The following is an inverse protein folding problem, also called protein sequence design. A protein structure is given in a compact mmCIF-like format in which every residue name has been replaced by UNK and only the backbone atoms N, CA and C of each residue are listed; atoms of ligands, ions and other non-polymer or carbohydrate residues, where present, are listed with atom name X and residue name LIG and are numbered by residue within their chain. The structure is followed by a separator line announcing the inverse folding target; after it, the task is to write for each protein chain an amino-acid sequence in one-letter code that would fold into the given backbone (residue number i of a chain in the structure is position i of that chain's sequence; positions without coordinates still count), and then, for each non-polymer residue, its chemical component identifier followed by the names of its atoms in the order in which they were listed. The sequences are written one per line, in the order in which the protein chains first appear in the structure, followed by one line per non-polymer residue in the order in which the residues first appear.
data_IF_601561328786
#
_entry.id   IF_601561328786
#
_cell.length_a   1.000
_cell.length_b   1.000
_cell.length_c   1.000
_cell.angle_alpha   90.00
_cell.angle_beta   90.00
_cell.angle_gamma   90.00
#
_symmetry.space_group_name_H-M   'P 1'
#
loop_
_entity.id
_entity.type
_entity.pdbx_description
1 polymer ?
#
# COMPACT_ATOMS: atom_id res chain seq x y z
N UNK A 1 35.93 7.98 -12.12
CA UNK A 1 35.27 8.56 -11.04
C UNK A 1 35.15 9.06 -9.64
N UNK A 2 36.40 8.52 -8.99
CA UNK A 2 36.65 10.20 -8.07
C UNK A 2 36.70 10.84 -8.65
N UNK A 3 37.97 11.19 -9.63
CA UNK A 3 37.69 12.44 -10.62
C UNK A 3 36.75 13.52 -10.46
N UNK A 4 35.79 12.82 -10.80
CA UNK A 4 34.38 13.29 -10.98
C UNK A 4 33.66 13.92 -9.78
N UNK A 5 33.35 13.16 -8.94
CA UNK A 5 32.70 13.53 -7.39
C UNK A 5 33.93 14.70 -6.90
N UNK A 6 35.36 14.76 -7.07
CA UNK A 6 35.86 15.78 -6.34
C UNK A 6 35.76 17.26 -7.54
N UNK A 7 35.55 16.85 -8.82
CA UNK A 7 35.25 18.01 -9.45
C UNK A 7 33.46 18.52 -9.22
N UNK A 8 32.75 17.84 -8.69
CA UNK A 8 31.49 18.46 -8.15
C UNK A 8 31.31 18.17 -6.70
N UNK A 9 32.71 18.42 -5.70
CA UNK A 9 32.68 18.81 -4.14
C UNK A 9 31.11 17.56 -3.75
N UNK A 10 31.56 16.29 -4.07
CA UNK A 10 30.98 15.34 -3.81
C UNK A 10 31.57 14.08 -3.34
N UNK A 11 30.73 13.49 -1.96
CA UNK A 11 31.86 12.35 -0.73
C UNK A 11 30.78 11.16 -1.54
N UNK A 12 31.23 9.98 -1.31
CA UNK A 12 30.71 8.97 -0.95
C UNK A 12 30.72 8.72 -0.04
N UNK A 13 30.07 7.99 0.82
CA UNK A 13 29.77 8.03 2.33
C UNK A 13 29.79 6.33 2.85
N UNK A 14 29.53 5.22 1.89
CA UNK A 14 29.38 3.89 2.16
C UNK A 14 30.88 3.32 2.32
N UNK A 15 31.40 2.65 3.44
CA UNK A 15 32.64 2.29 3.72
C UNK A 15 32.47 0.82 3.64
N UNK A 16 31.22 0.08 4.03
CA UNK A 16 30.95 -1.30 4.23
C UNK A 16 30.48 -2.22 3.49
N UNK A 17 31.31 -3.45 2.75
CA UNK A 17 30.73 -4.26 1.68
C UNK A 17 29.49 -4.36 1.28
N UNK A 18 28.92 -4.00 0.31
CA UNK A 18 27.57 -3.81 -0.22
C UNK A 18 26.75 -5.10 -0.37
N UNK A 19 27.63 -6.18 -1.18
CA UNK A 19 27.42 -7.33 -1.86
C UNK A 19 28.18 -8.62 -1.47
N UNK A 20 27.52 -9.56 -1.54
CA UNK A 20 28.47 -11.39 -0.71
C UNK A 20 29.60 -11.08 -1.09
N UNK A 21 30.26 -10.54 -2.43
CA UNK A 21 31.22 -11.16 -2.63
C UNK A 21 32.37 -9.72 -2.38
N UNK A 22 31.87 -8.59 -0.92
CA UNK A 22 33.01 -8.14 -0.67
C UNK A 22 33.33 -6.97 -1.31
N UNK A 23 32.45 -6.82 -1.89
CA UNK A 23 32.51 -5.33 -2.96
C UNK A 23 32.05 -4.27 -2.12
N UNK A 24 31.95 -2.86 -2.78
CA UNK A 24 31.23 -2.00 -2.24
C UNK A 24 31.05 -1.23 -3.73
N UNK A 25 29.84 -1.50 -4.46
CA UNK A 25 28.93 -1.05 -5.76
C UNK A 25 28.03 -0.26 -5.60
N UNK A 26 27.30 -0.49 -4.52
CA UNK A 26 25.99 0.48 -3.63
C UNK A 26 26.95 1.56 -3.00
N UNK A 27 26.53 3.08 -3.85
CA UNK A 27 26.99 4.70 -3.27
C UNK A 27 26.04 5.08 -2.74
N UNK A 28 26.12 5.98 -1.93
CA UNK A 28 25.04 6.88 -1.56
C UNK A 28 26.32 8.41 -1.36
N UNK A 29 25.94 8.66 -2.57
CA UNK A 29 26.82 10.38 -2.66
C UNK A 29 26.34 11.69 -2.06
N UNK A 30 26.46 12.47 -1.50
CA UNK A 30 26.63 13.75 -0.98
C UNK A 30 27.13 14.73 -1.06
N UNK A 31 27.13 16.21 -1.73
CA UNK A 31 28.22 16.93 -1.07
C UNK A 31 28.30 17.52 0.73
N UNK A 32 26.95 16.51 1.25
CA UNK A 32 27.14 17.18 2.68
C UNK A 32 27.08 15.92 3.22
N UNK A 33 28.10 15.45 4.28
CA UNK A 33 28.13 14.06 4.68
C UNK A 33 27.48 13.95 6.24
N UNK A 34 27.37 15.26 6.37
CA UNK A 34 26.80 15.33 7.91
C UNK A 34 25.11 15.47 8.17
N UNK A 35 24.32 15.39 6.39
CA UNK A 35 23.27 15.04 6.49
C UNK A 35 22.92 13.74 6.77
N UNK A 36 23.94 12.87 6.34
CA UNK A 36 23.22 11.25 6.42
C UNK A 36 24.03 10.90 8.06
N UNK A 37 22.80 10.46 8.73
CA UNK A 37 23.08 9.60 9.98
C UNK A 37 22.44 8.17 9.89
N UNK A 38 23.11 7.76 10.83
CA UNK A 38 22.67 6.04 11.29
C UNK A 38 22.98 5.20 9.77
N UNK A 39 23.65 5.48 9.04
CA UNK A 39 24.22 4.62 7.85
C UNK A 39 24.70 2.90 8.57
N UNK A 40 23.86 2.08 7.66
CA UNK A 40 24.20 0.91 7.58
C UNK A 40 23.75 -0.08 6.82
N UNK A 41 24.80 -1.10 6.58
CA UNK A 41 24.62 -2.00 5.63
C UNK A 41 24.13 -3.20 6.03
N UNK A 42 22.70 -3.67 5.81
CA UNK A 42 22.24 -4.59 5.99
C UNK A 42 21.49 -5.87 4.92
N UNK A 43 22.22 -7.39 5.28
CA UNK A 43 21.90 -8.31 4.71
C UNK A 43 20.49 -8.78 5.08
N UNK A 44 19.52 -8.85 3.98
CA UNK A 44 18.24 -9.12 3.89
C UNK A 44 17.98 -10.54 3.62
N UNK A 45 19.43 -11.22 3.06
CA UNK A 45 19.14 -12.54 2.41
C UNK A 45 18.33 -12.83 1.18
N UNK A 46 17.83 -11.80 0.70
CA UNK A 46 16.55 -11.59 -0.26
C UNK A 46 17.26 -11.77 -1.70
N UNK A 47 18.50 -11.27 -1.57
CA UNK A 47 19.41 -10.95 -3.08
C UNK A 47 20.86 -11.32 -2.45
N UNK A 48 22.19 -10.97 -3.54
CA UNK A 48 23.25 -10.98 -3.36
C UNK A 48 23.94 -9.34 -3.23
N UNK A 49 23.09 -8.48 -2.92
CA UNK A 49 22.89 -7.36 -3.07
C UNK A 49 22.58 -7.25 -1.49
N UNK A 50 23.09 -6.50 -1.09
CA UNK A 50 22.53 -5.73 0.39
C UNK A 50 21.93 -4.53 0.61
N UNK A 51 21.31 -4.07 1.73
CA UNK A 51 20.62 -2.98 1.69
C UNK A 51 21.03 -2.09 2.50
N UNK A 52 21.43 -0.50 2.00
CA UNK A 52 21.40 0.57 2.55
C UNK A 52 20.68 1.06 3.24
N UNK A 53 20.53 1.32 4.30
CA UNK A 53 19.61 2.61 4.95
C UNK A 53 20.26 3.35 5.81
N UNK A 54 19.85 4.50 5.78
CA UNK A 54 20.71 5.72 6.73
C UNK A 54 19.30 6.48 7.21
N UNK A 55 19.60 7.74 7.75
CA UNK A 55 18.71 8.46 8.10
C UNK A 55 19.04 10.06 7.32
N UNK A 56 17.98 10.68 6.95
CA UNK A 56 18.30 11.94 6.69
C UNK A 56 17.10 13.35 7.00
N UNK A 57 17.82 14.16 7.52
CA UNK A 57 17.10 15.13 7.77
C UNK A 57 16.03 16.20 7.23
N UNK A 58 15.03 15.28 6.45
CA UNK A 58 14.09 15.91 5.71
C UNK A 58 12.89 14.77 5.38
N UNK A 59 12.17 15.28 5.34
CA UNK A 59 10.23 14.35 5.74
C UNK A 59 10.29 14.48 4.64
N UNK A 60 9.80 13.00 3.92
CA UNK A 60 8.81 13.12 2.85
C UNK A 60 7.75 14.16 2.41
N UNK A 61 7.52 14.85 1.57
CA UNK A 61 6.31 15.73 1.52
C UNK A 61 4.75 14.74 2.37
N UNK A 62 4.49 14.95 2.83
CA UNK A 62 2.47 14.53 3.26
C UNK A 62 1.92 13.92 1.78
N UNK A 63 1.16 13.20 1.63
CA UNK A 63 0.89 12.21 0.64
C UNK A 63 -0.76 13.51 -0.15
N UNK A 64 -0.73 13.61 -0.70
CA UNK A 64 -2.53 14.70 -0.90
C UNK A 64 -3.49 13.50 -0.42
N UNK A 65 -4.31 14.42 0.04
CA UNK A 65 -5.37 13.49 1.11
C UNK A 65 -6.69 14.27 -0.21
N UNK A 66 -7.96 13.63 -0.47
CA UNK A 66 -8.72 14.12 -0.75
C UNK A 66 -9.80 13.20 -0.45
N UNK A 67 -11.37 14.24 -0.25
CA UNK A 67 -12.34 14.28 0.54
C UNK A 67 -13.29 13.41 -0.79
N UNK A 68 -13.81 11.74 -0.61
CA UNK A 68 -14.91 11.14 -1.60
C UNK A 68 -16.01 10.85 -0.94
N UNK A 69 -17.07 10.47 -1.68
CA UNK A 69 -18.44 10.40 -1.15
C UNK A 69 -18.61 9.01 -1.61
N UNK A 70 -18.37 8.12 -1.33
CA UNK A 70 -18.65 6.85 -1.51
C UNK A 70 -19.73 5.70 -1.04
N UNK A 71 -20.35 4.52 -1.55
CA UNK A 71 -21.09 3.84 -1.26
C UNK A 71 -20.52 2.05 -1.49
N UNK A 72 -20.29 1.86 0.03
CA UNK A 72 -19.65 -0.22 0.15
C UNK A 72 -20.80 -0.75 -0.93
N UNK A 73 -20.11 -1.86 -1.68
CA UNK A 73 -20.23 -2.72 -2.66
C UNK A 73 -20.94 -4.14 -1.68
N UNK A 74 -20.25 -3.83 -0.49
CA UNK A 74 -20.88 -5.15 0.18
C UNK A 74 -21.97 -5.09 0.76
N UNK A 75 -23.13 -5.44 -0.06
CA UNK A 75 -24.16 -5.61 0.32
C UNK A 75 -25.21 -7.15 0.44
N UNK A 76 -25.95 -6.99 1.52
CA UNK A 76 -26.44 -8.18 1.80
C UNK A 76 -28.11 -8.39 0.90
N UNK A 77 -27.49 -9.14 -0.62
CA UNK A 77 -28.32 -9.27 -1.58
C UNK A 77 -29.67 -9.93 -1.27
N UNK A 78 -29.90 -10.57 -0.30
CA UNK A 78 -30.64 -11.42 0.48
C UNK A 78 -31.81 -10.42 1.04
N UNK A 79 -31.17 -9.40 1.79
CA UNK A 79 -32.28 -8.45 2.52
C UNK A 79 -32.33 -7.63 1.63
N UNK A 80 -31.96 -7.11 0.43
CA UNK A 80 -31.96 -6.17 -0.26
C UNK A 80 -32.97 -6.46 -1.34
N UNK A 81 -33.07 -7.99 -1.62
CA UNK A 81 -33.98 -8.50 -2.41
C UNK A 81 -35.28 -8.60 -1.81
N UNK A 82 -35.27 -8.83 -0.55
CA UNK A 82 -36.79 -8.87 0.26
C UNK A 82 -37.48 -7.67 0.44
N UNK A 83 -36.41 -6.63 0.79
CA UNK A 83 -36.88 -5.33 0.92
C UNK A 83 -37.32 -4.35 -0.67
N UNK A 84 -36.80 -4.87 -1.59
CA UNK A 84 -36.81 -4.37 -3.11
C UNK A 84 -38.39 -5.33 -3.23
N UNK A 85 -38.32 -5.82 -3.03
CA UNK A 85 -40.26 -6.84 -3.46
C UNK A 85 -41.22 -6.34 -2.59
N UNK A 86 -40.95 -5.90 -1.69
CA UNK A 86 -41.80 -5.43 -0.58
C UNK A 86 -42.01 -3.93 -1.28
N UNK A 87 -41.16 -3.05 -1.57
CA UNK A 87 -41.43 -1.60 -1.72
C UNK A 87 -42.04 -1.79 -3.11
N UNK A 88 -41.84 -2.80 -4.20
CA UNK A 88 -42.82 -2.98 -5.54
C UNK A 88 -44.04 -2.98 -5.07
N UNK A 89 -44.59 -4.02 -4.23
CA UNK A 89 -45.66 -4.41 -3.17
C UNK A 89 -46.60 -2.84 -3.46
N UNK A 90 -45.90 -1.98 -2.84
CA UNK A 90 -46.04 -0.87 -1.80
C UNK A 90 -46.65 0.06 -2.98
N UNK A 91 -45.42 0.36 -3.67
CA UNK A 91 -45.89 0.83 -5.31
C UNK A 91 -47.04 0.61 -5.47
N UNK A 92 -47.19 -0.46 -5.87
CA UNK A 92 -48.59 -0.89 -6.52
C UNK A 92 -50.10 -0.33 -5.92
N UNK A 93 -50.16 -0.42 -4.90
CA UNK A 93 -51.45 0.64 -4.00
C UNK A 93 -51.37 2.12 -3.95
N UNK A 94 -50.01 2.76 -4.52
CA UNK A 94 -49.80 4.09 -4.26
C UNK A 94 -50.34 5.11 -5.83
N UNK A 95 -51.49 5.93 -5.37
CA UNK A 95 -52.12 6.56 -6.32
C UNK A 95 -51.81 7.64 -6.35
N UNK A 96 -50.45 8.16 -6.57
CA UNK A 96 -49.63 9.48 -6.84
C UNK A 96 -49.72 9.60 -7.95
N UNK A 97 -50.41 10.93 -8.50
CA UNK A 97 -49.72 11.40 -9.74
C UNK A 97 -48.73 11.56 -10.18
N UNK A 98 -47.49 11.03 -9.47
CA UNK A 98 -46.00 10.86 -9.80
C UNK A 98 -45.67 9.92 -9.38
N UNK A 99 -45.31 9.09 -10.18
CA UNK A 99 -45.22 7.64 -10.52
C UNK A 99 -43.57 7.55 -10.25
N UNK A 100 -43.07 8.42 -11.06
CA UNK A 100 -41.77 8.49 -11.48
C UNK A 100 -40.99 9.35 -10.42
N UNK A 101 -41.13 10.13 -9.22
CA UNK A 101 -40.40 10.94 -8.28
C UNK A 101 -40.77 10.02 -7.23
N UNK A 102 -41.47 8.94 -6.77
CA UNK A 102 -42.45 7.68 -5.78
C UNK A 102 -41.14 6.67 -5.93
N UNK A 103 -40.91 6.34 -7.59
CA UNK A 103 -39.91 5.45 -7.75
C UNK A 103 -38.67 5.54 -7.39
N UNK A 104 -38.30 7.07 -7.39
CA UNK A 104 -36.85 6.94 -7.78
C UNK A 104 -36.30 7.81 -5.67
N UNK A 105 -37.34 7.88 -5.19
CA UNK A 105 -37.03 8.27 -4.22
C UNK A 105 -37.41 6.89 -2.86
N UNK A 106 -37.83 5.55 -3.41
CA UNK A 106 -37.74 4.49 -2.63
C UNK A 106 -36.56 3.74 -3.12
N UNK A 107 -36.14 3.76 -4.02
CA UNK A 107 -34.93 3.23 -4.54
C UNK A 107 -34.03 4.09 -3.58
N UNK A 108 -33.76 5.64 -4.30
CA UNK A 108 -32.50 5.93 -3.02
C UNK A 108 -32.64 5.55 -1.34
N UNK A 109 -34.01 5.59 -1.25
CA UNK A 109 -34.01 4.99 0.34
C UNK A 109 -33.56 3.83 0.78
N UNK A 110 -34.01 2.55 -0.44
CA UNK A 110 -33.51 1.26 -0.40
C UNK A 110 -32.12 1.59 -0.57
N UNK A 111 -31.23 2.58 -1.32
CA UNK A 111 -30.10 2.11 -1.66
C UNK A 111 -29.27 2.88 -0.06
N UNK A 112 -29.97 4.11 0.27
CA UNK A 112 -29.41 4.23 1.81
C UNK A 112 -29.55 3.52 2.95
N UNK A 113 -30.55 2.37 2.90
CA UNK A 113 -30.46 1.25 3.86
C UNK A 113 -29.11 0.01 3.78
N UNK A 114 -29.19 -0.22 2.91
CA UNK A 114 -28.49 -1.44 2.11
C UNK A 114 -26.61 -0.52 1.94
N UNK A 115 -27.12 0.47 1.75
CA UNK A 115 -25.22 0.60 0.85
C UNK A 115 -25.35 2.70 1.10
N UNK A 116 -25.05 2.73 2.80
CA UNK A 116 -25.45 4.51 3.06
C UNK A 116 -24.31 4.97 2.41
N UNK A 117 -24.45 6.08 1.71
CA UNK A 117 -23.57 7.15 1.48
C UNK A 117 -22.71 7.56 2.26
N UNK A 118 -21.31 7.13 2.22
CA UNK A 118 -20.06 7.88 3.80
C UNK A 118 -19.19 8.17 2.64
N UNK A 119 -18.61 9.75 3.19
CA UNK A 119 -17.89 10.29 2.84
C UNK A 119 -16.40 10.11 4.06
N UNK A 120 -15.59 10.15 3.13
CA UNK A 120 -14.63 9.85 3.69
C UNK A 120 -12.65 10.77 3.12
N UNK A 121 -11.92 10.74 3.87
CA UNK A 121 -10.40 11.11 3.28
C UNK A 121 -10.23 10.14 2.87
N UNK A 122 -9.47 9.57 1.71
CA UNK A 122 -8.73 9.06 1.02
C UNK A 122 -7.35 9.75 0.95
N UNK A 123 -6.24 8.83 1.22
CA UNK A 123 -5.15 8.99 0.05
C UNK A 123 -5.00 8.95 -0.57
N UNK A 124 -4.96 10.28 -1.68
CA UNK A 124 -4.26 9.75 -3.07
C UNK A 124 -2.88 9.12 -3.89
N UNK A 125 -3.62 8.40 -4.45
CA UNK A 125 -2.33 7.48 -3.98
C UNK A 125 -2.07 6.79 -5.83
N UNK A 126 -1.23 7.14 -6.68
CA UNK A 126 -0.95 6.88 -7.98
C UNK A 126 -1.02 5.57 -8.37
N UNK A 127 -2.07 5.35 -9.56
CA UNK A 127 -2.29 3.77 -9.65
C UNK A 127 -0.81 2.66 -9.81
N UNK A 128 -0.74 1.98 -9.42
CA UNK A 128 0.07 1.25 -9.54
C UNK A 128 0.29 -0.39 -10.26
N UNK A 129 -0.26 -0.07 -11.82
CA UNK A 129 -0.76 -0.78 -12.31
C UNK A 129 -0.16 -2.39 -12.82
N UNK A 130 1.24 -2.54 -12.58
CA UNK A 130 2.01 -3.38 -11.78
C UNK A 130 1.95 -4.26 -11.04
N UNK A 131 1.39 -3.24 -9.83
CA UNK A 131 0.82 -3.99 -8.77
C UNK A 131 -0.30 -5.34 -8.66
N UNK A 132 -0.61 -6.22 -9.27
CA UNK A 132 -1.28 -7.94 -9.53
C UNK A 132 -1.67 -8.15 -8.07
N UNK A 133 -2.67 -8.79 -7.90
CA UNK A 133 -3.28 -9.38 -6.71
C UNK A 133 -1.89 -10.75 -6.40
N UNK A 134 -1.82 -11.72 -7.71
CA UNK A 134 -0.18 -12.67 -7.39
C UNK A 134 0.64 -11.94 -6.42
N UNK A 135 1.86 -10.75 -7.23
CA UNK A 135 2.26 -9.89 -6.53
C UNK A 135 2.03 -9.44 -5.14
N UNK A 136 0.90 -9.02 -4.85
CA UNK A 136 0.30 -8.85 -3.19
C UNK A 136 0.43 -10.34 -2.33
N UNK A 137 0.07 -11.21 -2.95
CA UNK A 137 0.10 -12.30 -2.30
C UNK A 137 1.74 -13.01 -1.74
N UNK A 138 2.47 -13.00 -3.03
CA UNK A 138 3.61 -13.56 -2.60
C UNK A 138 4.30 -12.42 -1.92
N UNK A 139 4.03 -11.35 -2.15
CA UNK A 139 4.72 -10.26 -1.03
C UNK A 139 4.21 -10.46 0.31
N UNK A 140 2.98 -10.81 0.54
CA UNK A 140 2.35 -11.17 1.78
C UNK A 140 3.31 -12.47 2.57
N UNK A 141 2.96 -13.63 2.01
CA UNK A 141 3.50 -14.53 2.24
C UNK A 141 5.08 -14.49 2.80
N UNK A 142 5.88 -13.54 2.14
CA UNK A 142 7.06 -13.45 2.18
C UNK A 142 7.84 -13.02 3.23
N UNK A 143 6.86 -11.74 3.47
CA UNK A 143 6.91 -10.91 4.97
C UNK A 143 5.90 -11.65 6.01
N UNK A 144 5.31 -12.51 5.92
CA UNK A 144 4.80 -13.62 6.83
C UNK A 144 6.13 -14.53 7.28
N UNK A 145 6.40 -15.04 6.48
CA UNK A 145 8.19 -15.51 6.74
C UNK A 145 8.84 -14.81 7.58
N UNK A 146 9.71 -13.71 7.10
CA UNK A 146 10.19 -12.79 7.62
C UNK A 146 9.93 -12.53 9.12
N UNK A 147 8.78 -12.13 9.34
CA UNK A 147 8.29 -11.81 10.33
C UNK A 147 8.40 -13.06 11.64
N UNK A 148 8.20 -13.97 10.84
CA UNK A 148 8.04 -15.60 11.84
C UNK A 148 9.31 -15.85 12.07
N UNK A 149 10.08 -15.57 11.17
CA UNK A 149 12.33 -15.48 11.24
C UNK A 149 12.60 -14.98 12.03
N UNK A 150 12.38 -13.62 12.07
CA UNK A 150 12.78 -12.51 12.94
C UNK A 150 12.43 -12.65 14.08
N UNK A 151 11.25 -13.28 14.44
CA UNK A 151 10.41 -13.47 15.94
C UNK A 151 11.26 -14.91 16.67
N UNK A 152 11.63 -15.94 16.03
CA UNK A 152 11.50 -16.79 16.43
C UNK A 152 13.83 -17.27 16.12
N UNK A 153 14.07 -16.24 15.69
CA UNK A 153 15.60 -16.53 15.65
C UNK A 153 16.30 -17.86 14.84
N UNK A 154 14.90 -18.99 14.49
CA UNK A 154 15.78 -19.96 14.27
C UNK A 154 16.04 -20.25 12.47
N UNK A 155 17.12 -21.26 11.99
CA UNK A 155 17.68 -21.56 11.33
C UNK A 155 16.39 -21.72 10.20
N UNK A 156 15.33 -22.62 10.58
CA UNK A 156 14.61 -23.18 9.43
C UNK A 156 13.54 -21.92 8.97
N UNK A 157 13.19 -20.95 9.56
CA UNK A 157 12.63 -20.18 9.55
C UNK A 157 13.20 -19.51 8.56
N UNK A 158 14.56 -18.89 8.44
CA UNK A 158 15.63 -18.19 7.69
C UNK A 158 15.62 -18.54 6.21
N UNK A 159 15.37 -20.19 6.34
CA UNK A 159 15.70 -21.45 5.27
C UNK A 159 14.15 -20.83 4.71
N UNK A 160 13.08 -21.16 5.24
CA UNK A 160 11.92 -21.11 4.61
C UNK A 160 11.97 -19.67 3.77
N UNK A 161 11.91 -18.51 4.51
CA UNK A 161 12.23 -17.08 3.93
C UNK A 161 12.72 -16.91 2.94
N UNK A 162 13.73 -17.29 2.85
CA UNK A 162 14.59 -17.02 1.91
C UNK A 162 14.73 -17.68 0.55
N UNK A 163 14.01 -19.07 1.26
CA UNK A 163 13.47 -19.83 -0.01
C UNK A 163 12.03 -19.66 -0.83
N UNK A 164 11.57 -18.45 -0.48
CA UNK A 164 10.18 -18.26 -0.90
C UNK A 164 10.87 -17.59 -1.97
N UNK A 165 10.42 -17.85 -3.39
CA UNK A 165 10.37 -16.76 -4.56
C UNK A 165 9.70 -15.33 -4.63
#
# INVERSE_FOLDING_TARGET
MRDILKTHFLSQVVNTPTQKKNHILEWVVTPDIDLINNLQVMDQCISDHKVIVFEFPYCKPKLVKRTITCRKKNIDNQALSIDTQRAAEDMKTDYNKNLVDTYNRKLKQLLDIHAPLKTRIITDRPSAPWMSSHIKELKTERRRAERKWRSTNLCIHKEIYRDLN
#
